data_IF_047290492548
#
_entry.id   IF_047290492548
#
_cell.length_a   1.000
_cell.length_b   1.000
_cell.length_c   1.000
_cell.angle_alpha   90.00
_cell.angle_beta   90.00
_cell.angle_gamma   90.00
#
_symmetry.space_group_name_H-M   'P 1'
#
loop_
_entity.id
_entity.type
_entity.pdbx_description
1 polymer ?
#
# COMPACT_ATOMS: atom_id res chain seq x y z
N UNK A 1 -11.80 -20.24 -16.96
CA UNK A 1 -12.62 -20.75 -15.86
C UNK A 1 -13.23 -19.59 -15.07
N UNK A 2 -14.54 -19.66 -14.83
CA UNK A 2 -15.22 -18.59 -14.12
C UNK A 2 -14.94 -18.65 -12.63
N UNK A 3 -14.84 -19.86 -12.06
CA UNK A 3 -14.72 -19.97 -10.62
C UNK A 3 -13.51 -19.22 -10.08
N UNK A 4 -12.36 -19.40 -10.72
CA UNK A 4 -11.15 -18.72 -10.25
C UNK A 4 -11.25 -17.21 -10.44
N UNK A 5 -12.02 -16.76 -11.43
CA UNK A 5 -12.08 -15.33 -11.72
C UNK A 5 -12.65 -14.55 -10.54
N UNK A 6 -13.79 -15.00 -10.02
CA UNK A 6 -14.43 -14.27 -8.94
C UNK A 6 -13.54 -14.24 -7.70
N UNK A 7 -12.92 -15.37 -7.38
CA UNK A 7 -12.04 -15.41 -6.22
C UNK A 7 -10.86 -14.46 -6.39
N UNK A 8 -10.28 -14.44 -7.59
CA UNK A 8 -9.15 -13.55 -7.85
C UNK A 8 -9.57 -12.10 -7.69
N UNK A 9 -10.73 -11.75 -8.25
CA UNK A 9 -11.20 -10.38 -8.11
C UNK A 9 -11.42 -10.03 -6.66
N UNK A 10 -12.00 -10.94 -5.89
CA UNK A 10 -12.29 -10.66 -4.49
C UNK A 10 -11.01 -10.46 -3.69
N UNK A 11 -10.02 -11.34 -3.89
CA UNK A 11 -8.77 -11.18 -3.16
C UNK A 11 -8.08 -9.88 -3.54
N UNK A 12 -8.07 -9.55 -4.83
CA UNK A 12 -7.40 -8.32 -5.26
C UNK A 12 -8.08 -7.11 -4.64
N UNK A 13 -9.42 -7.07 -4.69
CA UNK A 13 -10.13 -5.95 -4.10
C UNK A 13 -9.84 -5.84 -2.61
N UNK A 14 -9.92 -6.96 -1.89
CA UNK A 14 -9.67 -6.92 -0.45
C UNK A 14 -8.27 -6.40 -0.17
N UNK A 15 -7.27 -6.96 -0.84
CA UNK A 15 -5.90 -6.52 -0.60
C UNK A 15 -5.73 -5.05 -0.96
N UNK A 16 -6.52 -4.53 -1.88
CA UNK A 16 -6.42 -3.12 -2.24
C UNK A 16 -6.70 -2.24 -1.03
N UNK A 17 -7.72 -2.57 -0.25
CA UNK A 17 -7.94 -1.95 1.04
C UNK A 17 -7.00 -2.60 2.05
N UNK A 18 -7.23 -2.36 3.34
CA UNK A 18 -6.37 -2.94 4.36
C UNK A 18 -7.19 -3.77 5.34
N UNK A 19 -8.07 -4.63 4.82
CA UNK A 19 -8.84 -5.56 5.63
C UNK A 19 -8.28 -6.96 5.44
N UNK A 20 -8.07 -7.67 6.56
CA UNK A 20 -7.39 -8.95 6.52
C UNK A 20 -8.35 -10.13 6.42
N UNK A 21 -9.54 -10.03 7.03
CA UNK A 21 -10.46 -11.16 7.04
C UNK A 21 -10.88 -11.53 5.62
N UNK A 22 -11.23 -10.52 4.82
CA UNK A 22 -11.63 -10.78 3.44
C UNK A 22 -10.47 -11.38 2.66
N UNK A 23 -9.26 -10.87 2.87
CA UNK A 23 -8.10 -11.41 2.18
C UNK A 23 -7.93 -12.89 2.50
N UNK A 24 -8.01 -13.24 3.79
CA UNK A 24 -7.82 -14.63 4.16
C UNK A 24 -8.88 -15.55 3.57
N UNK A 25 -10.14 -15.16 3.69
CA UNK A 25 -11.20 -16.01 3.16
C UNK A 25 -11.09 -16.13 1.65
N UNK A 26 -10.71 -15.04 0.98
CA UNK A 26 -10.58 -15.10 -0.48
C UNK A 26 -9.42 -15.98 -0.90
N UNK A 27 -8.32 -15.97 -0.14
CA UNK A 27 -7.21 -16.88 -0.46
C UNK A 27 -7.67 -18.32 -0.28
N UNK A 28 -8.42 -18.59 0.77
CA UNK A 28 -8.94 -19.94 0.96
C UNK A 28 -9.78 -20.36 -0.22
N UNK A 29 -10.67 -19.46 -0.68
CA UNK A 29 -11.50 -19.78 -1.83
C UNK A 29 -10.66 -19.95 -3.09
N UNK A 30 -9.57 -19.21 -3.21
CA UNK A 30 -8.68 -19.36 -4.36
C UNK A 30 -8.11 -20.77 -4.40
N UNK A 31 -7.59 -21.24 -3.27
CA UNK A 31 -7.02 -22.59 -3.24
C UNK A 31 -8.11 -23.63 -3.46
N UNK A 32 -9.31 -23.37 -2.93
CA UNK A 32 -10.42 -24.29 -3.13
C UNK A 32 -10.75 -24.43 -4.60
N UNK A 33 -10.85 -23.30 -5.31
CA UNK A 33 -11.11 -23.36 -6.74
C UNK A 33 -9.97 -24.04 -7.48
N UNK A 34 -8.73 -23.77 -7.08
CA UNK A 34 -7.60 -24.41 -7.74
C UNK A 34 -7.66 -25.92 -7.65
N UNK A 35 -7.94 -26.45 -6.45
CA UNK A 35 -8.03 -27.90 -6.31
C UNK A 35 -9.27 -28.43 -7.03
N UNK A 36 -10.39 -27.71 -6.92
CA UNK A 36 -11.60 -28.16 -7.58
C UNK A 36 -11.47 -28.22 -9.09
N UNK A 37 -10.57 -27.41 -9.65
CA UNK A 37 -10.35 -27.44 -11.09
C UNK A 37 -10.13 -28.88 -11.56
N UNK A 38 -9.27 -29.62 -10.86
CA UNK A 38 -9.22 -31.06 -11.06
C UNK A 38 -10.43 -31.74 -10.45
N UNK A 39 -10.95 -31.21 -9.34
CA UNK A 39 -12.08 -31.83 -8.67
C UNK A 39 -13.31 -32.01 -9.54
N UNK A 40 -13.50 -31.18 -10.56
CA UNK A 40 -14.65 -31.33 -11.44
C UNK A 40 -14.40 -32.47 -12.43
N UNK A 41 -15.23 -32.56 -13.47
CA UNK A 41 -15.31 -33.73 -14.35
C UNK A 41 -13.95 -34.32 -14.68
N UNK A 42 -12.96 -33.46 -14.94
CA UNK A 42 -11.60 -33.95 -15.13
C UNK A 42 -11.23 -34.90 -14.00
N UNK A 43 -10.94 -36.14 -14.34
CA UNK A 43 -10.68 -37.13 -13.33
C UNK A 43 -11.90 -37.56 -12.55
N UNK A 44 -13.10 -37.34 -13.10
CA UNK A 44 -14.31 -37.77 -12.43
C UNK A 44 -15.51 -37.67 -13.39
N UNK B 1 3.05 20.02 26.41
CA UNK B 1 2.57 20.70 25.22
C UNK B 1 1.20 20.19 24.83
N UNK B 2 0.15 20.87 25.29
CA UNK B 2 -1.20 20.41 25.03
C UNK B 2 -1.50 20.38 23.54
N UNK B 3 -1.11 21.42 22.81
CA UNK B 3 -1.44 21.50 21.40
C UNK B 3 -0.82 20.36 20.60
N UNK B 4 0.47 20.10 20.81
CA UNK B 4 1.15 19.06 20.05
C UNK B 4 0.50 17.71 20.26
N UNK B 5 -0.18 17.52 21.40
CA UNK B 5 -0.79 16.23 21.68
C UNK B 5 -1.80 15.85 20.61
N UNK B 6 -2.69 16.78 20.24
CA UNK B 6 -3.71 16.46 19.25
C UNK B 6 -3.08 16.06 17.93
N UNK B 7 -2.05 16.79 17.50
CA UNK B 7 -1.39 16.46 16.24
C UNK B 7 -0.85 15.03 16.26
N UNK B 8 -0.18 14.66 17.35
CA UNK B 8 0.34 13.30 17.47
C UNK B 8 -0.82 12.30 17.42
N UNK B 9 -1.91 12.58 18.13
CA UNK B 9 -3.02 11.65 18.19
C UNK B 9 -3.64 11.43 16.81
N UNK B 10 -4.00 12.51 16.13
CA UNK B 10 -4.68 12.38 14.85
C UNK B 10 -3.81 11.64 13.84
N UNK B 11 -2.53 12.00 13.76
CA UNK B 11 -1.64 11.35 12.81
C UNK B 11 -1.58 9.84 13.06
N UNK B 12 -1.31 9.45 14.30
CA UNK B 12 -1.22 8.02 14.61
C UNK B 12 -2.56 7.35 14.37
N UNK B 13 -3.65 7.97 14.83
CA UNK B 13 -4.96 7.36 14.65
C UNK B 13 -5.28 7.17 13.18
N UNK B 14 -5.02 8.18 12.35
CA UNK B 14 -5.25 8.05 10.93
C UNK B 14 -4.35 6.98 10.32
N UNK B 15 -3.07 6.97 10.72
CA UNK B 15 -2.12 6.05 10.10
C UNK B 15 -2.57 4.61 10.23
N UNK B 16 -3.30 4.28 11.30
CA UNK B 16 -3.72 2.90 11.50
C UNK B 16 -4.63 2.44 10.37
N UNK B 17 -5.56 3.28 9.94
CA UNK B 17 -6.51 2.92 8.90
C UNK B 17 -5.89 2.97 7.51
N UNK B 18 -4.59 3.23 7.40
CA UNK B 18 -3.91 3.35 6.11
C UNK B 18 -4.63 4.34 5.20
N UNK B 19 -5.03 5.46 5.80
CA UNK B 19 -5.66 6.56 5.09
C UNK B 19 -4.62 7.67 4.90
N UNK B 20 -4.38 8.05 3.65
CA UNK B 20 -3.33 9.01 3.36
C UNK B 20 -3.83 10.46 3.29
N UNK B 21 -5.08 10.68 2.85
CA UNK B 21 -5.56 12.04 2.68
C UNK B 21 -5.57 12.78 4.02
N UNK B 22 -6.07 12.12 5.06
CA UNK B 22 -6.13 12.77 6.36
C UNK B 22 -4.77 12.79 7.04
N UNK B 23 -3.91 11.81 6.75
CA UNK B 23 -2.56 11.81 7.30
C UNK B 23 -1.79 13.02 6.78
N UNK B 24 -1.97 13.34 5.50
CA UNK B 24 -1.23 14.47 4.94
C UNK B 24 -1.54 15.76 5.65
N UNK B 25 -2.82 16.05 5.88
CA UNK B 25 -3.19 17.28 6.57
C UNK B 25 -2.83 17.25 8.04
N UNK B 26 -2.52 16.08 8.60
CA UNK B 26 -2.11 16.00 9.99
C UNK B 26 -0.60 16.10 10.15
N UNK B 27 0.15 15.28 9.42
CA UNK B 27 1.60 15.29 9.53
C UNK B 27 2.22 16.65 9.26
N UNK B 28 1.46 17.59 8.70
CA UNK B 28 1.95 18.94 8.53
C UNK B 28 1.69 19.79 9.78
N UNK B 29 0.53 19.59 10.43
CA UNK B 29 0.22 20.39 11.62
C UNK B 29 1.22 20.11 12.74
N UNK B 30 1.74 18.89 12.80
CA UNK B 30 2.69 18.54 13.85
C UNK B 30 3.95 19.39 13.72
N UNK B 31 4.48 19.51 12.50
CA UNK B 31 5.66 20.34 12.29
C UNK B 31 5.31 21.81 12.42
N UNK B 32 4.15 22.21 11.90
CA UNK B 32 3.72 23.59 12.04
C UNK B 32 3.53 23.94 13.51
N UNK B 33 2.92 23.04 14.28
CA UNK B 33 2.72 23.31 15.69
C UNK B 33 4.03 23.33 16.44
N UNK B 34 4.95 22.43 16.09
CA UNK B 34 6.24 22.39 16.78
C UNK B 34 7.01 23.69 16.66
N UNK B 35 7.13 24.21 15.43
CA UNK B 35 7.79 25.50 15.25
C UNK B 35 7.00 26.60 15.94
N UNK B 36 5.67 26.57 15.79
CA UNK B 36 4.85 27.60 16.42
C UNK B 36 5.07 27.66 17.92
N UNK B 37 5.07 26.49 18.57
CA UNK B 37 5.30 26.46 20.01
C UNK B 37 6.68 27.03 20.35
N UNK B 38 7.70 26.67 19.56
CA UNK B 38 9.02 27.25 19.77
C UNK B 38 8.98 28.76 19.65
N UNK B 39 8.11 29.28 18.77
CA UNK B 39 7.96 30.70 18.62
C UNK B 39 7.14 31.35 19.73
N UNK B 40 6.37 30.56 20.46
CA UNK B 40 5.60 31.10 21.58
C UNK B 40 6.50 31.23 22.81
N UNK B 41 5.91 31.68 23.91
CA UNK B 41 6.61 31.93 25.16
C UNK B 41 7.55 33.12 25.04
N UNK B 42 7.66 33.70 23.84
CA UNK B 42 8.42 34.92 23.62
C UNK B 42 7.56 36.10 23.21
N UNK B 43 6.43 35.86 22.54
CA UNK B 43 5.54 36.92 22.12
C UNK B 43 4.10 36.47 22.07
N UNK C 1 2.65 -26.91 -2.43
CA UNK C 1 1.97 -25.65 -2.64
C UNK C 1 2.94 -24.48 -2.57
N UNK C 2 4.22 -24.78 -2.37
CA UNK C 2 5.21 -23.71 -2.24
C UNK C 2 5.26 -22.86 -3.49
N UNK C 3 5.20 -23.49 -4.67
CA UNK C 3 5.27 -22.73 -5.91
C UNK C 3 4.16 -21.69 -6.00
N UNK C 4 2.93 -22.10 -5.70
CA UNK C 4 1.81 -21.17 -5.79
C UNK C 4 1.92 -20.06 -4.76
N UNK C 5 2.72 -20.26 -3.71
CA UNK C 5 2.85 -19.22 -2.69
C UNK C 5 3.43 -17.95 -3.29
N UNK C 6 4.53 -18.07 -4.04
CA UNK C 6 5.17 -16.89 -4.59
C UNK C 6 4.22 -16.12 -5.50
N UNK C 7 3.50 -16.84 -6.37
CA UNK C 7 2.57 -16.16 -7.27
C UNK C 7 1.49 -15.44 -6.47
N UNK C 8 0.94 -16.08 -5.44
CA UNK C 8 -0.02 -15.40 -4.58
C UNK C 8 0.66 -14.25 -3.86
N UNK C 9 1.91 -14.45 -3.44
CA UNK C 9 2.61 -13.39 -2.71
C UNK C 9 2.75 -12.14 -3.55
N UNK C 10 3.13 -12.29 -4.82
CA UNK C 10 3.31 -11.11 -5.66
C UNK C 10 1.98 -10.42 -5.94
N UNK C 11 0.94 -11.20 -6.23
CA UNK C 11 -0.34 -10.61 -6.63
C UNK C 11 -0.88 -9.70 -5.54
N UNK C 12 -0.92 -10.20 -4.30
CA UNK C 12 -1.40 -9.37 -3.20
C UNK C 12 -0.52 -8.15 -3.02
N UNK C 13 0.81 -8.33 -3.09
CA UNK C 13 1.71 -7.20 -2.96
C UNK C 13 1.51 -6.20 -4.08
N UNK C 14 1.40 -6.67 -5.32
CA UNK C 14 1.12 -5.77 -6.42
C UNK C 14 -0.21 -5.07 -6.23
N UNK C 15 -1.24 -5.82 -5.84
CA UNK C 15 -2.54 -5.21 -5.59
C UNK C 15 -2.47 -4.20 -4.44
N UNK C 16 -1.59 -4.45 -3.46
CA UNK C 16 -1.41 -3.48 -2.39
C UNK C 16 -0.96 -2.15 -2.96
N UNK C 17 0.06 -2.16 -3.80
CA UNK C 17 0.40 -1.00 -4.61
C UNK C 17 -0.54 -0.98 -5.81
N UNK C 18 -0.24 -0.16 -6.82
CA UNK C 18 -1.03 -0.14 -8.04
C UNK C 18 -0.16 -0.42 -9.25
N UNK C 19 0.88 -1.23 -9.07
CA UNK C 19 1.77 -1.60 -10.17
C UNK C 19 1.03 -2.56 -11.07
N UNK C 20 0.39 -2.00 -12.11
CA UNK C 20 -0.48 -2.83 -12.96
C UNK C 20 0.31 -3.91 -13.68
N UNK C 21 1.50 -3.58 -14.17
CA UNK C 21 2.28 -4.57 -14.93
C UNK C 21 2.67 -5.74 -14.05
N UNK C 22 3.11 -5.47 -12.83
CA UNK C 22 3.46 -6.56 -11.92
C UNK C 22 2.26 -7.47 -11.67
N UNK C 23 1.09 -6.87 -11.45
CA UNK C 23 -0.12 -7.67 -11.28
C UNK C 23 -0.36 -8.56 -12.50
N UNK C 24 -0.23 -7.98 -13.70
CA UNK C 24 -0.54 -8.75 -14.91
C UNK C 24 0.29 -10.01 -15.03
N UNK C 25 1.61 -9.89 -14.82
CA UNK C 25 2.45 -11.08 -14.86
C UNK C 25 2.07 -12.05 -13.77
N UNK C 26 1.85 -11.56 -12.56
CA UNK C 26 1.60 -12.45 -11.43
C UNK C 26 0.35 -13.29 -11.66
N UNK C 27 -0.74 -12.67 -12.11
CA UNK C 27 -2.00 -13.38 -12.23
C UNK C 27 -1.87 -14.55 -13.20
N UNK C 28 -1.05 -14.41 -14.23
CA UNK C 28 -0.81 -15.52 -15.13
C UNK C 28 -0.14 -16.66 -14.38
N UNK C 29 0.76 -16.36 -13.47
CA UNK C 29 1.37 -17.41 -12.66
C UNK C 29 0.35 -18.14 -11.81
N UNK C 30 -0.63 -17.42 -11.28
CA UNK C 30 -1.67 -18.06 -10.48
C UNK C 30 -2.36 -19.14 -11.29
N UNK C 31 -2.82 -18.78 -12.50
CA UNK C 31 -3.45 -19.78 -13.35
C UNK C 31 -2.42 -20.77 -13.86
N UNK C 32 -1.23 -20.29 -14.21
CA UNK C 32 -0.19 -21.18 -14.72
C UNK C 32 0.20 -22.22 -13.68
N UNK C 33 0.34 -21.81 -12.43
CA UNK C 33 0.64 -22.78 -11.38
C UNK C 33 -0.59 -23.63 -11.05
N UNK C 34 -1.78 -23.11 -11.30
CA UNK C 34 -2.98 -23.90 -11.05
C UNK C 34 -2.98 -25.19 -11.82
N UNK C 35 -2.65 -25.13 -13.12
CA UNK C 35 -2.52 -26.34 -13.90
C UNK C 35 -1.25 -27.09 -13.52
N UNK C 36 -0.21 -26.36 -13.13
CA UNK C 36 1.06 -27.01 -12.82
C UNK C 36 0.93 -28.07 -11.75
N UNK C 37 0.21 -27.74 -10.67
CA UNK C 37 -0.01 -28.73 -9.61
C UNK C 37 -0.78 -29.92 -10.12
N UNK C 38 -1.92 -29.67 -10.78
CA UNK C 38 -2.71 -30.78 -11.31
C UNK C 38 -1.93 -31.56 -12.34
N UNK C 39 -0.98 -30.93 -13.01
CA UNK C 39 -0.04 -31.61 -13.87
C UNK C 39 1.21 -32.07 -13.17
N UNK C 40 1.29 -31.92 -11.85
CA UNK C 40 2.46 -32.31 -11.08
C UNK C 40 2.30 -33.64 -10.36
N UNK C 41 1.09 -33.96 -9.89
CA UNK C 41 0.90 -35.23 -9.22
C UNK C 41 1.11 -36.41 -10.16
N UNK C 42 0.76 -36.25 -11.44
CA UNK C 42 0.96 -37.31 -12.42
C UNK C 42 2.42 -37.43 -12.87
N UNK C 43 3.27 -36.48 -12.49
CA UNK C 43 4.67 -36.53 -12.89
C UNK C 43 4.91 -35.91 -14.25
N UNK D 1 14.27 25.83 -7.79
CA UNK D 1 13.23 25.00 -7.18
C UNK D 1 13.59 23.52 -7.28
N UNK D 2 14.83 23.23 -7.68
CA UNK D 2 15.24 21.84 -7.84
C UNK D 2 15.10 21.09 -6.52
N UNK D 3 15.55 21.70 -5.43
CA UNK D 3 15.38 21.06 -4.13
C UNK D 3 13.93 20.76 -3.83
N UNK D 4 13.05 21.71 -4.11
CA UNK D 4 11.62 21.45 -3.91
C UNK D 4 11.08 20.50 -4.97
N UNK D 5 11.66 20.54 -6.17
CA UNK D 5 11.18 19.67 -7.25
C UNK D 5 11.28 18.21 -6.85
N UNK D 6 12.44 17.78 -6.37
CA UNK D 6 12.62 16.38 -6.00
C UNK D 6 11.64 15.97 -4.90
N UNK D 7 11.44 16.86 -3.92
CA UNK D 7 10.54 16.53 -2.82
C UNK D 7 9.12 16.30 -3.31
N UNK D 8 8.66 17.12 -4.26
CA UNK D 8 7.31 16.93 -4.80
C UNK D 8 7.21 15.58 -5.48
N UNK D 9 8.27 15.16 -6.16
CA UNK D 9 8.23 13.88 -6.86
C UNK D 9 7.98 12.73 -5.89
N UNK D 10 8.70 12.71 -4.77
CA UNK D 10 8.58 11.59 -3.83
C UNK D 10 7.18 11.51 -3.26
N UNK D 11 6.63 12.63 -2.80
CA UNK D 11 5.32 12.60 -2.15
C UNK D 11 4.25 12.10 -3.10
N UNK D 12 4.22 12.61 -4.33
CA UNK D 12 3.19 12.19 -5.28
C UNK D 12 3.44 10.75 -5.70
N UNK D 13 4.71 10.39 -5.93
CA UNK D 13 5.03 9.02 -6.28
C UNK D 13 4.62 8.06 -5.16
N UNK D 14 4.88 8.44 -3.91
CA UNK D 14 4.41 7.63 -2.79
C UNK D 14 2.89 7.60 -2.74
N UNK D 15 2.25 8.73 -3.03
CA UNK D 15 0.80 8.80 -2.91
C UNK D 15 0.12 7.70 -3.71
N UNK D 16 0.61 7.42 -4.92
CA UNK D 16 0.00 6.37 -5.73
C UNK D 16 0.13 5.02 -5.05
N UNK D 17 1.35 4.53 -4.90
CA UNK D 17 1.60 3.27 -4.20
C UNK D 17 1.42 3.53 -2.71
N UNK D 18 0.25 3.16 -2.18
CA UNK D 18 -0.10 3.47 -0.80
C UNK D 18 1.06 3.14 0.13
N UNK D 19 1.55 4.17 0.82
CA UNK D 19 2.72 4.04 1.67
C UNK D 19 2.58 4.99 2.83
N UNK D 20 3.35 4.74 3.87
CA UNK D 20 3.36 5.60 5.06
C UNK D 20 4.71 6.25 5.29
N UNK D 21 5.79 5.46 5.30
CA UNK D 21 7.11 6.03 5.54
C UNK D 21 7.50 6.99 4.43
N UNK D 22 7.31 6.57 3.18
CA UNK D 22 7.72 7.41 2.06
C UNK D 22 6.97 8.74 2.07
N UNK D 23 5.66 8.69 2.27
CA UNK D 23 4.90 9.93 2.36
C UNK D 23 5.42 10.81 3.49
N UNK D 24 5.70 10.21 4.63
CA UNK D 24 6.16 10.99 5.78
C UNK D 24 7.48 11.70 5.51
N UNK D 25 8.46 10.98 4.97
CA UNK D 25 9.75 11.60 4.72
C UNK D 25 9.63 12.73 3.71
N UNK D 26 8.81 12.54 2.68
CA UNK D 26 8.66 13.57 1.66
C UNK D 26 8.01 14.82 2.24
N UNK D 27 6.91 14.66 2.96
CA UNK D 27 6.12 15.82 3.40
C UNK D 27 6.97 16.73 4.27
N UNK D 28 7.67 16.16 5.25
CA UNK D 28 8.54 16.98 6.08
C UNK D 28 9.62 17.63 5.24
N UNK D 29 10.13 16.91 4.24
CA UNK D 29 11.15 17.49 3.38
C UNK D 29 10.61 18.71 2.63
N UNK D 30 9.38 18.63 2.13
CA UNK D 30 8.80 19.76 1.40
C UNK D 30 8.72 20.98 2.29
N UNK D 31 8.13 20.84 3.48
CA UNK D 31 8.08 21.95 4.40
C UNK D 31 9.49 22.35 4.83
N UNK D 32 10.35 21.36 5.05
CA UNK D 32 11.75 21.66 5.36
C UNK D 32 12.41 22.40 4.21
N UNK D 33 12.09 22.02 2.97
CA UNK D 33 12.63 22.74 1.82
C UNK D 33 11.96 24.10 1.67
N UNK D 34 10.68 24.19 2.01
CA UNK D 34 10.00 25.48 1.98
C UNK D 34 10.64 26.49 2.90
N UNK D 35 10.88 26.09 4.15
CA UNK D 35 11.63 26.95 5.07
C UNK D 35 13.04 27.16 4.55
N UNK D 36 13.60 26.17 3.86
CA UNK D 36 14.85 26.39 3.17
C UNK D 36 14.74 27.51 2.15
N UNK D 37 13.63 27.53 1.40
CA UNK D 37 13.40 28.60 0.44
C UNK D 37 13.11 29.93 1.15
N UNK D 38 12.52 29.85 2.35
CA UNK D 38 12.29 31.07 3.13
C UNK D 38 13.56 31.88 3.26
N UNK D 39 14.67 31.23 3.61
CA UNK D 39 15.95 31.89 3.79
C UNK D 39 16.97 31.63 2.70
N UNK D 40 16.58 31.01 1.59
CA UNK D 40 17.56 30.71 0.55
C UNK D 40 18.06 31.95 -0.16
N UNK D 41 17.17 32.92 -0.43
CA UNK D 41 17.61 34.14 -1.12
C UNK D 41 18.58 34.94 -0.28
N UNK D 42 18.30 35.07 1.02
CA UNK D 42 19.19 35.84 1.89
C UNK D 42 20.55 35.15 2.04
N UNK D 43 20.53 33.83 2.21
CA UNK D 43 21.77 33.08 2.39
C UNK D 43 21.52 31.62 2.72
#
# INVERSE_FOLDING_TARGET
>A
MTGLAEAIANTVQAAQQHDSVKLGTSIVDIVANGVGLLGKLFGF
>B
MTGLAEAIANTVQAAQQHDSVKLGTSIVDIVANGVGLLGKLFGF
>C
MTGLAEAIANTVQAAQQHDSVKLGTSIVDIVANGVGLLGKLFGF
>D
MTGLAEAIANTVQAAQQHDSVKLGTSIVDIVANGVGLLGKLFGF
#
